data_IF_507096635322
#
_entry.id   IF_507096635322
#
_cell.length_a   1.000
_cell.length_b   1.000
_cell.length_c   1.000
_cell.angle_alpha   90.00
_cell.angle_beta   90.00
_cell.angle_gamma   90.00
#
_symmetry.space_group_name_H-M   'P 1'
#
loop_
_entity.id
_entity.type
_entity.pdbx_description
1 polymer ?
#
# COMPACT_ATOMS: atom_id res chain seq x y z
N UNK A 1 51.31 -29.60 55.25
CA UNK A 1 49.91 -29.51 55.06
C UNK A 1 49.67 -28.43 53.68
N UNK A 2 50.20 -28.93 52.52
CA UNK A 2 50.55 -28.39 51.23
C UNK A 2 49.36 -28.93 50.00
N UNK A 3 49.05 -30.04 50.32
CA UNK A 3 48.57 -30.58 49.24
C UNK A 3 46.98 -30.53 49.41
N UNK A 4 46.37 -30.87 50.79
CA UNK A 4 44.77 -30.33 50.65
C UNK A 4 44.59 -29.25 50.23
N UNK A 5 45.03 -28.30 49.82
CA UNK A 5 44.44 -27.07 49.26
C UNK A 5 44.16 -26.71 48.03
N UNK A 6 44.84 -27.53 46.97
CA UNK A 6 45.10 -27.57 46.13
C UNK A 6 44.31 -27.99 44.93
N UNK A 7 43.37 -29.16 45.91
CA UNK A 7 42.34 -29.90 45.05
C UNK A 7 40.68 -29.14 45.55
N UNK A 8 41.00 -28.68 46.86
CA UNK A 8 39.56 -27.72 47.00
C UNK A 8 39.56 -27.04 45.37
N UNK A 9 40.38 -26.19 45.49
CA UNK A 9 40.17 -24.68 44.74
C UNK A 9 40.35 -25.42 43.17
N UNK A 10 40.31 -26.58 42.52
CA UNK A 10 40.01 -27.43 41.55
C UNK A 10 38.70 -27.89 41.63
N UNK A 11 37.89 -28.36 42.58
CA UNK A 11 36.58 -28.93 42.86
C UNK A 11 35.68 -27.55 42.15
N UNK A 12 36.14 -26.49 43.36
CA UNK A 12 35.14 -25.11 43.10
C UNK A 12 35.29 -24.77 41.88
N UNK A 13 36.20 -24.28 40.80
CA UNK A 13 36.44 -23.81 39.61
C UNK A 13 35.29 -24.85 38.91
N UNK A 14 35.81 -26.43 39.33
CA UNK A 14 34.90 -27.34 38.37
C UNK A 14 33.42 -27.33 38.26
N UNK A 15 33.16 -26.53 40.01
CA UNK A 15 31.10 -26.63 39.69
C UNK A 15 30.78 -25.25 39.11
N UNK A 16 31.79 -24.08 39.42
CA UNK A 16 31.20 -23.08 38.31
C UNK A 16 31.32 -23.08 37.26
N UNK A 17 32.15 -23.77 36.20
CA UNK A 17 32.09 -23.69 35.06
C UNK A 17 31.24 -24.96 34.22
N UNK A 18 31.28 -25.85 34.59
CA UNK A 18 29.93 -26.44 34.80
C UNK A 18 28.25 -26.10 35.10
N UNK A 19 28.15 -25.23 36.00
CA UNK A 19 27.47 -24.12 36.12
C UNK A 19 26.74 -23.23 35.45
N UNK A 20 27.88 -22.28 34.41
CA UNK A 20 27.94 -21.72 33.33
C UNK A 20 27.50 -22.22 32.28
N UNK A 21 27.80 -23.82 31.90
CA UNK A 21 28.05 -24.28 30.65
C UNK A 21 26.64 -24.60 30.32
N UNK A 22 25.88 -24.93 31.36
CA UNK A 22 24.59 -25.57 31.67
C UNK A 22 23.26 -24.09 31.63
N UNK A 23 23.80 -23.20 32.22
CA UNK A 23 23.09 -22.09 31.84
C UNK A 23 23.24 -21.34 30.29
N UNK A 24 24.51 -21.45 29.95
CA UNK A 24 24.14 -21.10 28.66
C UNK A 24 23.76 -22.03 27.18
N UNK A 25 23.88 -23.68 27.69
CA UNK A 25 22.58 -24.47 26.97
C UNK A 25 21.26 -24.52 27.24
N UNK A 26 21.31 -24.04 28.50
CA UNK A 26 19.25 -23.86 28.93
C UNK A 26 19.06 -22.09 28.28
N UNK A 27 19.85 -21.56 28.68
CA UNK A 27 19.84 -19.79 27.28
C UNK A 27 19.71 -20.11 25.55
N UNK A 28 20.36 -20.90 25.36
CA UNK A 28 20.32 -21.57 23.61
C UNK A 28 18.97 -22.35 23.72
N UNK A 29 18.53 -23.28 24.53
CA UNK A 29 17.27 -23.99 24.13
C UNK A 29 16.53 -23.16 24.00
N UNK A 30 16.10 -22.45 25.44
CA UNK A 30 15.13 -21.28 25.40
C UNK A 30 15.07 -20.65 23.80
N UNK A 31 16.24 -20.05 23.77
CA UNK A 31 16.17 -19.04 22.17
C UNK A 31 15.96 -19.74 21.01
N UNK A 32 16.50 -20.94 21.08
CA UNK A 32 16.12 -21.87 20.08
C UNK A 32 14.28 -22.60 20.25
N UNK A 33 13.91 -22.68 21.21
CA UNK A 33 12.31 -22.85 21.55
C UNK A 33 11.48 -22.04 21.13
N UNK A 34 11.93 -20.74 21.36
CA UNK A 34 11.15 -19.43 20.74
C UNK A 34 11.65 -18.90 19.80
N UNK A 35 12.35 -19.44 18.82
CA UNK A 35 12.78 -18.77 17.31
C UNK A 35 12.07 -20.12 16.96
N UNK A 36 11.69 -21.51 17.58
CA UNK A 36 11.31 -22.12 16.96
C UNK A 36 9.40 -22.27 16.68
N UNK A 37 9.23 -21.85 18.04
CA UNK A 37 7.66 -21.23 18.30
C UNK A 37 6.98 -20.26 17.37
N UNK A 38 8.12 -19.01 17.03
CA UNK A 38 8.01 -18.23 15.68
C UNK A 38 8.13 -18.56 14.66
N UNK A 39 8.61 -19.68 14.33
CA UNK A 39 9.02 -20.12 12.67
C UNK A 39 7.17 -20.83 12.47
N UNK A 40 6.60 -21.97 13.92
CA UNK A 40 5.77 -22.25 13.68
C UNK A 40 4.76 -21.37 13.77
N UNK A 41 4.23 -20.02 14.18
CA UNK A 41 3.07 -19.22 14.29
C UNK A 41 3.03 -18.38 12.71
N UNK A 42 4.48 -18.37 12.20
CA UNK A 42 4.34 -18.01 10.76
C UNK A 42 3.70 -19.20 9.74
N UNK A 43 3.77 -20.68 10.35
CA UNK A 43 2.92 -21.96 9.38
C UNK A 43 1.73 -21.54 9.60
N UNK A 44 1.52 -21.71 10.70
CA UNK A 44 -0.25 -21.62 11.31
C UNK A 44 -1.21 -20.28 11.03
N UNK A 45 -0.22 -19.50 10.21
CA UNK A 45 -0.80 -18.07 9.80
C UNK A 45 -1.65 -18.46 8.27
N UNK A 46 -1.38 -19.48 7.66
CA UNK A 46 -1.57 -19.67 6.45
C UNK A 46 -2.95 -21.05 6.70
N UNK A 47 -2.60 -21.64 8.07
CA UNK A 47 -3.64 -22.35 8.48
C UNK A 47 -5.14 -22.07 8.69
N UNK A 48 -4.70 -20.93 9.77
CA UNK A 48 -5.88 -20.48 10.18
C UNK A 48 -7.16 -20.05 9.46
N UNK A 49 -6.41 -19.64 8.20
CA UNK A 49 -7.39 -18.97 7.26
C UNK A 49 -8.67 -19.87 7.01
N UNK A 50 -8.40 -21.24 7.22
CA UNK A 50 -9.35 -22.11 7.52
C UNK A 50 -9.55 -22.83 8.87
N UNK A 51 -11.10 -22.16 9.26
CA UNK A 51 -11.42 -22.55 10.20
C UNK A 51 -12.79 -23.92 10.14
N UNK A 52 -12.12 -24.73 11.38
CA UNK A 52 -13.27 -25.84 11.23
C UNK A 52 -14.27 -26.08 10.60
N UNK A 53 -15.48 -26.21 9.84
CA UNK A 53 -16.65 -26.26 9.55
C UNK A 53 -17.27 -27.12 8.62
N UNK A 54 -16.53 -28.34 8.41
CA UNK A 54 -16.86 -28.92 7.75
C UNK A 54 -18.38 -29.55 7.56
N UNK A 55 -19.18 -29.19 7.03
CA UNK A 55 -20.12 -29.90 6.82
C UNK A 55 -20.40 -30.08 5.29
N UNK A 56 -20.38 -31.13 4.28
CA UNK A 56 -20.32 -31.13 3.10
C UNK A 56 -21.31 -30.52 2.13
N UNK A 57 -20.93 -29.70 1.34
CA UNK A 57 -21.69 -28.98 -0.16
C UNK A 57 -20.69 -29.25 -0.63
N UNK A 58 -21.25 -29.57 -1.86
CA UNK A 58 -19.81 -29.60 -3.07
C UNK A 58 -19.51 -28.00 -3.36
N UNK A 59 -18.26 -28.18 -3.54
CA UNK A 59 -17.49 -26.78 -3.58
C UNK A 59 -16.84 -26.86 -4.86
N UNK A 60 -17.63 -26.06 -5.53
CA UNK A 60 -16.88 -25.86 -6.48
C UNK A 60 -15.74 -24.62 -6.05
N UNK A 61 -14.60 -25.00 -6.80
CA UNK A 61 -13.25 -23.93 -6.24
C UNK A 61 -13.78 -22.74 -6.46
N UNK A 62 -14.29 -22.00 -5.31
CA UNK A 62 -14.38 -20.50 -5.69
C UNK A 62 -12.82 -19.69 -6.12
N UNK A 63 -12.84 -19.35 -6.73
CA UNK A 63 -11.18 -18.53 -7.64
C UNK A 63 -11.23 -17.45 -7.04
N UNK A 64 -9.96 -17.47 -6.38
CA UNK A 64 -9.39 -16.06 -5.27
C UNK A 64 -9.01 -15.34 -6.12
N UNK A 65 -9.61 -13.78 -5.76
CA UNK A 65 -9.57 -12.68 -6.15
C UNK A 65 -7.74 -12.78 -6.72
N UNK A 66 -7.94 -12.18 -8.14
CA UNK A 66 -6.24 -12.08 -8.89
C UNK A 66 -6.54 -10.79 -9.77
N UNK A 67 -5.81 -9.48 -9.37
CA UNK A 67 -5.83 -8.37 -9.67
C UNK A 67 -5.76 -7.82 -11.11
N UNK A 68 -6.60 -7.32 -12.18
CA UNK A 68 -6.47 -7.19 -13.42
C UNK A 68 -6.95 -8.58 -13.96
N UNK A 69 -7.34 -9.72 -13.59
CA UNK A 69 -8.03 -10.37 -14.36
C UNK A 69 -9.10 -10.55 -15.34
N UNK A 70 -9.81 -9.18 -14.75
CA UNK A 70 -10.79 -8.64 -16.02
C UNK A 70 -10.07 -8.17 -17.05
N UNK A 71 -8.96 -8.37 -17.39
CA UNK A 71 -8.11 -8.02 -18.82
C UNK A 71 -7.64 -9.18 -19.52
N UNK A 72 -7.65 -9.75 -18.64
CA UNK A 72 -7.21 -11.32 -19.50
C UNK A 72 -7.56 -11.24 -21.15
N UNK A 73 -6.91 -12.01 -22.13
CA UNK A 73 -6.70 -11.93 -23.08
C UNK A 73 -7.44 -10.93 -24.04
N UNK A 74 -7.80 -9.41 -22.81
CA UNK A 74 -7.82 -8.39 -24.08
C UNK A 74 -6.29 -7.86 -25.35
N UNK A 75 -7.02 -7.92 -26.22
CA UNK A 75 -5.72 -6.92 -27.09
C UNK A 75 -5.35 -5.79 -26.53
N UNK A 76 -4.20 -5.37 -27.14
CA UNK A 76 -4.43 -4.13 -26.74
C UNK A 76 -4.58 -2.65 -27.49
N UNK A 77 -5.41 -1.67 -26.72
CA UNK A 77 -5.73 -0.71 -28.02
C UNK A 77 -4.84 0.19 -29.18
N UNK A 78 -5.85 0.56 -30.13
CA UNK A 78 -4.54 0.91 -31.65
C UNK A 78 -3.76 2.02 -30.75
N UNK A 79 -3.85 3.05 -29.55
CA UNK A 79 -3.15 3.86 -29.29
C UNK A 79 -3.16 3.94 -27.67
N UNK A 80 -2.02 4.72 -27.02
CA UNK A 80 -2.07 4.76 -25.48
C UNK A 80 -2.79 5.77 -24.86
N UNK A 81 -3.55 5.30 -23.60
CA UNK A 81 -4.18 6.19 -23.10
C UNK A 81 -3.47 7.60 -22.36
N UNK A 82 -2.24 7.13 -22.35
CA UNK A 82 -1.26 8.23 -21.36
C UNK A 82 -0.14 8.99 -21.88
N UNK A 83 0.69 10.32 -21.74
CA UNK A 83 1.44 11.03 -22.38
C UNK A 83 2.52 10.53 -21.93
N UNK A 84 3.74 10.63 -22.14
CA UNK A 84 4.93 10.50 -21.90
C UNK A 84 6.01 11.28 -21.60
N UNK A 85 6.41 11.48 -20.66
CA UNK A 85 7.43 12.95 -20.54
C UNK A 85 8.79 12.92 -21.28
N UNK A 86 9.43 11.62 -21.38
CA UNK A 86 10.38 11.47 -21.66
C UNK A 86 10.79 10.14 -22.65
N UNK A 87 9.70 10.36 -23.57
CA UNK A 87 9.83 8.91 -24.13
C UNK A 87 9.68 9.43 -25.04
N UNK A 88 10.78 9.36 -26.19
CA UNK A 88 10.55 10.09 -27.79
C UNK A 88 9.56 9.71 -28.55
N UNK A 89 8.64 9.81 -29.15
CA UNK A 89 7.59 9.68 -30.06
C UNK A 89 7.74 8.53 -30.60
N UNK A 90 8.69 8.64 -31.61
CA UNK A 90 9.12 6.87 -32.68
C UNK A 90 9.53 5.84 -31.28
N UNK A 91 9.62 6.02 -30.21
CA UNK A 91 10.09 5.14 -29.96
C UNK A 91 9.38 3.95 -29.28
N UNK A 92 9.80 2.62 -29.54
CA UNK A 92 8.73 1.36 -29.52
C UNK A 92 9.18 1.05 -27.85
N UNK A 93 10.00 0.94 -27.82
CA UNK A 93 10.99 0.17 -26.65
C UNK A 93 10.21 0.79 -25.30
N UNK A 94 9.00 0.04 -24.23
CA UNK A 94 9.00 0.81 -23.47
C UNK A 94 10.06 1.56 -22.32
N UNK A 95 11.15 0.92 -21.83
CA UNK A 95 12.54 1.39 -21.82
C UNK A 95 12.40 2.77 -21.71
N UNK A 96 12.06 3.69 -22.84
CA UNK A 96 12.73 4.79 -23.10
C UNK A 96 11.96 5.42 -22.68
N UNK A 97 10.37 5.33 -21.89
CA UNK A 97 10.05 6.17 -20.84
C UNK A 97 10.99 7.04 -19.27
N UNK A 98 12.00 6.30 -19.67
CA UNK A 98 13.28 6.35 -18.34
C UNK A 98 14.46 7.02 -19.39
N UNK A 99 14.48 7.56 -20.16
CA UNK A 99 14.99 8.65 -20.92
C UNK A 99 15.47 9.77 -20.57
N UNK A 100 15.56 9.82 -18.82
CA UNK A 100 15.05 11.21 -18.11
C UNK A 100 16.48 11.51 -18.21
N UNK A 101 17.46 13.02 -17.38
CA UNK A 101 18.67 13.18 -17.39
C UNK A 101 18.43 13.01 -15.93
N UNK A 102 19.68 12.31 -15.68
CA UNK A 102 19.77 11.87 -13.93
C UNK A 102 19.64 13.09 -12.98
N UNK A 103 20.04 14.25 -13.59
CA UNK A 103 20.11 15.64 -13.06
C UNK A 103 18.62 15.72 -12.32
N UNK A 104 17.27 15.12 -12.93
CA UNK A 104 16.16 15.30 -12.73
C UNK A 104 15.71 14.73 -11.18
N UNK A 105 16.49 14.08 -11.02
CA UNK A 105 16.15 12.83 -9.76
C UNK A 105 16.27 14.06 -8.63
N UNK A 106 15.26 14.12 -7.69
CA UNK A 106 14.99 15.07 -6.75
C UNK A 106 15.25 14.03 -5.72
N UNK A 107 16.11 14.51 -4.06
CA UNK A 107 15.44 13.57 -3.18
C UNK A 107 14.28 13.50 -2.35
N UNK A 108 13.97 12.48 -1.64
CA UNK A 108 12.88 12.58 -0.90
C UNK A 108 12.51 13.49 -0.01
N UNK A 109 11.02 14.11 0.22
CA UNK A 109 10.99 15.37 0.58
C UNK A 109 11.54 14.73 2.23
N UNK A 110 11.34 13.72 2.76
CA UNK A 110 11.72 13.44 4.23
C UNK A 110 12.85 13.35 4.58
N UNK A 111 13.15 13.01 4.14
CA UNK A 111 14.80 12.39 4.32
C UNK A 111 15.82 13.56 3.34
N UNK A 112 15.58 14.20 2.76
CA UNK A 112 16.43 15.34 1.92
C UNK A 112 17.59 14.64 1.03
N UNK A 113 18.92 15.63 0.72
CA UNK A 113 19.81 15.33 0.26
C UNK A 113 20.49 14.25 0.42
N UNK A 114 20.74 13.81 1.75
CA UNK A 114 21.51 12.78 2.64
C UNK A 114 20.53 11.45 2.22
N UNK A 115 19.27 11.51 2.25
CA UNK A 115 18.73 10.59 1.98
C UNK A 115 19.24 9.49 0.78
N UNK A 116 18.31 8.55 1.51
CA UNK A 116 19.44 6.85 0.49
C UNK A 116 18.39 6.98 -0.96
N UNK A 117 16.68 7.44 -0.91
CA UNK A 117 16.30 7.59 -2.51
C UNK A 117 16.21 8.85 -2.55
N UNK A 118 16.32 8.65 -3.95
CA UNK A 118 15.83 9.59 -5.27
C UNK A 118 14.34 9.09 -6.33
N UNK A 119 13.91 10.36 -6.31
CA UNK A 119 11.99 10.47 -6.97
C UNK A 119 12.60 11.35 -8.74
N UNK A 120 11.78 10.84 -9.24
CA UNK A 120 11.38 11.62 -10.77
C UNK A 120 10.14 11.94 -10.67
N UNK A 121 9.77 13.04 -11.00
CA UNK A 121 8.32 13.19 -10.87
C UNK A 121 7.78 12.83 -12.31
N UNK A 122 6.51 12.88 -12.52
CA UNK A 122 5.77 13.08 -13.71
C UNK A 122 6.81 12.52 -15.27
N UNK A 123 7.06 11.32 -14.88
CA UNK A 123 7.25 10.49 -16.09
C UNK A 123 6.02 9.83 -16.81
N UNK A 124 5.25 9.89 -16.10
CA UNK A 124 3.78 10.28 -16.83
C UNK A 124 3.20 10.79 -16.38
N UNK A 125 2.40 12.01 -16.89
CA UNK A 125 1.51 12.29 -16.51
C UNK A 125 -0.01 12.56 -16.70
N UNK A 126 -1.06 12.58 -15.36
CA UNK A 126 -2.47 12.33 -16.21
C UNK A 126 -2.45 13.54 -16.49
N UNK A 127 -3.85 13.39 -17.39
CA UNK A 127 -4.58 14.69 -17.68
C UNK A 127 -5.71 14.56 -17.19
N UNK A 128 -6.25 16.17 -17.18
CA UNK A 128 -7.32 16.31 -16.50
C UNK A 128 -7.33 16.10 -15.19
N UNK A 129 -5.81 16.40 -14.42
CA UNK A 129 -6.27 16.27 -12.66
C UNK A 129 -6.85 17.19 -11.90
N UNK A 130 -7.37 18.54 -12.63
CA UNK A 130 -7.94 19.19 -12.15
C UNK A 130 -9.89 19.17 -11.91
N UNK A 131 -10.31 17.95 -12.60
CA UNK A 131 -11.78 17.86 -12.64
C UNK A 131 -12.06 17.19 -11.23
N UNK A 132 -11.33 16.59 -10.81
CA UNK A 132 -11.64 16.01 -9.18
C UNK A 132 -11.46 16.85 -8.10
N UNK A 133 -12.56 16.16 -6.95
CA UNK A 133 -12.08 17.06 -5.72
C UNK A 133 -10.49 16.75 -4.51
N UNK A 134 -11.03 15.05 -5.01
CA UNK A 134 -9.61 14.66 -4.16
C UNK A 134 -8.97 13.97 -5.66
N UNK A 135 -7.32 14.08 -5.05
CA UNK A 135 -6.28 12.92 -5.92
C UNK A 135 -6.29 11.94 -5.18
N UNK A 136 -5.92 10.90 -5.33
CA UNK A 136 -6.09 9.53 -4.88
C UNK A 136 -4.18 8.95 -4.89
N UNK A 137 -3.69 9.09 -3.74
CA UNK A 137 -1.95 9.13 -3.50
C UNK A 137 -1.92 7.84 -3.30
N UNK A 138 -0.83 6.95 -3.80
CA UNK A 138 -0.40 5.66 -3.73
C UNK A 138 0.66 5.61 -4.15
N UNK A 139 1.18 4.24 -3.64
CA UNK A 139 2.89 3.55 -4.12
C UNK A 139 2.82 2.43 -4.45
N UNK A 140 3.43 1.58 -5.35
CA UNK A 140 3.43 0.31 -6.03
C UNK A 140 5.08 0.10 -6.02
N UNK A 141 5.21 -1.41 -6.44
CA UNK A 141 6.46 -2.11 -6.99
C UNK A 141 5.44 -2.74 -8.16
N UNK A 142 6.29 -2.89 -9.18
CA UNK A 142 6.02 -3.85 -10.40
C UNK A 142 5.07 -4.73 -10.10
N UNK A 143 5.11 -6.01 -9.10
CA UNK A 143 4.56 -7.15 -8.76
C UNK A 143 3.03 -6.50 -8.53
N UNK A 144 3.04 -5.30 -7.87
CA UNK A 144 1.35 -4.78 -7.78
C UNK A 144 0.72 -4.11 -8.59
N UNK A 145 1.68 -3.92 -9.66
CA UNK A 145 1.22 -2.86 -10.18
C UNK A 145 -0.20 -3.18 -10.89
N UNK A 146 -1.39 -4.06 -11.57
CA UNK A 146 -2.04 -4.44 -11.78
C UNK A 146 -3.32 -4.71 -10.88
N UNK A 147 -3.58 -3.99 -9.70
CA UNK A 147 -3.89 -3.49 -8.64
C UNK A 147 -4.59 -2.08 -9.01
N UNK A 148 -4.01 -1.59 -9.46
CA UNK A 148 -4.16 -0.15 -10.22
C UNK A 148 -5.71 -0.48 -11.27
N UNK A 149 -5.55 -1.77 -12.53
CA UNK A 149 -6.92 -1.70 -12.79
C UNK A 149 -7.99 -1.93 -12.49
N UNK A 150 -8.09 -2.65 -11.04
CA UNK A 150 -9.09 -2.55 -10.09
C UNK A 150 -9.52 -1.03 -9.32
N UNK A 151 -8.13 -0.54 -8.73
CA UNK A 151 -9.00 0.73 -8.28
C UNK A 151 -9.26 1.78 -9.62
N UNK A 152 -8.76 1.50 -10.18
CA UNK A 152 -9.71 2.12 -11.33
C UNK A 152 -10.70 2.36 -11.91
N UNK A 153 -11.45 1.44 -11.89
CA UNK A 153 -12.47 0.51 -11.68
C UNK A 153 -13.52 1.75 -10.65
N UNK A 154 -13.16 1.87 -9.48
CA UNK A 154 -14.00 2.35 -8.01
C UNK A 154 -13.40 3.85 -8.14
N UNK A 155 -12.17 4.46 -8.23
CA UNK A 155 -11.70 5.35 -8.35
C UNK A 155 -12.68 6.40 -9.58
N UNK A 156 -13.02 7.79 -9.36
CA UNK A 156 -13.41 8.44 -10.60
C UNK A 156 -12.33 9.99 -11.15
N UNK A 157 -11.68 9.89 -9.53
CA UNK A 157 -10.64 10.87 -9.75
C UNK A 157 -9.03 10.91 -9.82
N UNK A 158 -8.65 11.98 -9.97
CA UNK A 158 -6.78 12.05 -10.32
C UNK A 158 -6.23 11.06 -9.52
N UNK A 159 -5.41 10.37 -10.01
CA UNK A 159 -4.19 9.00 -8.94
C UNK A 159 -3.07 9.71 -9.06
N UNK A 160 -2.41 9.56 -8.11
CA UNK A 160 -0.87 9.93 -7.87
C UNK A 160 -0.02 8.53 -7.28
N UNK A 161 0.43 7.96 -8.23
CA UNK A 161 1.61 6.89 -8.31
C UNK A 161 2.90 7.26 -8.02
N UNK A 162 3.32 6.57 -7.01
CA UNK A 162 5.00 6.97 -6.95
C UNK A 162 5.05 4.93 -7.03
N UNK A 163 6.07 4.68 -8.39
CA UNK A 163 6.27 3.40 -8.32
C UNK A 163 7.58 3.15 -8.09
N UNK A 164 7.86 2.33 -6.85
CA UNK A 164 9.28 2.10 -6.13
C UNK A 164 10.19 0.69 -7.11
N UNK A 165 10.76 0.84 -8.19
CA UNK A 165 11.67 0.09 -8.84
C UNK A 165 12.75 0.19 -9.15
N UNK A 166 13.84 0.01 -8.13
CA UNK A 166 15.47 -0.44 -8.16
C UNK A 166 15.96 -1.26 -9.41
N UNK A 167 16.82 -0.31 -10.20
CA UNK A 167 17.70 -1.16 -10.95
C UNK A 167 16.89 -1.70 -12.00
N UNK A 168 17.07 -3.12 -12.52
CA UNK A 168 16.09 -3.72 -13.54
C UNK A 168 14.46 -3.68 -13.29
N UNK A 169 13.97 -3.65 -12.29
CA UNK A 169 12.74 -3.05 -12.14
C UNK A 169 11.66 -2.57 -12.35
N UNK A 170 12.79 -0.90 -12.73
CA UNK A 170 12.34 -0.18 -13.06
C UNK A 170 12.17 -0.48 -14.91
N UNK A 171 12.80 -1.19 -15.80
CA UNK A 171 12.26 -2.00 -17.40
C UNK A 171 11.16 -2.35 -17.12
N UNK A 172 10.86 -3.60 -15.74
CA UNK A 172 9.85 -4.39 -15.85
C UNK A 172 8.75 -3.09 -15.37
N UNK A 173 8.81 -2.25 -14.39
CA UNK A 173 7.83 -0.94 -14.58
C UNK A 173 7.36 -0.78 -16.23
N UNK A 174 8.20 -0.02 -16.32
CA UNK A 174 7.82 0.62 -17.84
C UNK A 174 6.84 -0.40 -18.89
N UNK A 175 7.48 -1.67 -18.76
CA UNK A 175 7.01 -2.88 -19.52
C UNK A 175 5.17 -2.73 -19.17
N UNK A 176 5.09 -3.04 -17.84
CA UNK A 176 3.86 -3.00 -17.07
C UNK A 176 3.03 -1.71 -17.54
N UNK A 177 3.28 -0.87 -17.12
CA UNK A 177 2.42 0.78 -17.31
C UNK A 177 2.42 0.95 -18.81
N UNK A 178 3.40 0.60 -19.36
CA UNK A 178 2.83 0.86 -21.23
C UNK A 178 1.76 0.07 -21.32
N UNK A 179 1.86 -1.30 -21.14
CA UNK A 179 0.65 -2.20 -20.81
C UNK A 179 -0.43 -1.63 -20.44
N UNK A 180 -0.83 -1.39 -19.35
CA UNK A 180 -1.69 -0.13 -18.76
C UNK A 180 -2.15 0.49 -19.44
N UNK A 181 -1.54 1.40 -20.01
CA UNK A 181 -1.40 2.36 -20.50
C UNK A 181 -2.56 2.20 -21.97
N UNK A 182 -2.25 1.15 -22.68
CA UNK A 182 -2.79 0.78 -23.73
C UNK A 182 -3.74 -0.24 -23.33
N UNK A 183 -3.96 -0.34 -22.15
CA UNK A 183 -5.68 -1.85 -21.97
C UNK A 183 -6.51 -0.97 -21.45
N UNK A 184 -6.61 0.53 -20.71
CA UNK A 184 -7.16 1.05 -19.73
C UNK A 184 -7.38 2.15 -20.19
N UNK A 185 -8.73 2.99 -20.62
CA UNK A 185 -8.85 4.36 -21.08
C UNK A 185 -8.45 5.07 -19.78
N UNK A 186 -8.80 4.59 -18.29
CA UNK A 186 -8.94 5.76 -17.32
C UNK A 186 -7.60 5.41 -16.68
N UNK A 187 -6.38 5.11 -17.20
CA UNK A 187 -5.12 5.82 -16.66
C UNK A 187 -4.45 6.82 -17.67
N UNK A 188 -5.53 7.66 -18.05
CA UNK A 188 -5.02 8.90 -19.46
C UNK A 188 -5.34 9.90 -17.41
N UNK A 189 -6.07 9.49 -16.48
CA UNK A 189 -5.96 10.47 -15.18
C UNK A 189 -4.78 10.09 -14.27
N UNK A 190 -4.16 8.73 -14.73
CA UNK A 190 -2.54 8.39 -13.96
C UNK A 190 -1.54 9.15 -13.99
N UNK A 191 -1.09 9.52 -13.06
CA UNK A 191 0.22 10.40 -13.02
C UNK A 191 1.45 9.45 -12.02
N UNK A 192 2.26 8.68 -13.12
CA UNK A 192 3.65 7.92 -12.66
C UNK A 192 4.59 8.71 -12.31
N UNK A 193 5.60 8.31 -10.91
CA UNK A 193 6.62 8.76 -10.62
C UNK A 193 7.48 8.01 -10.15
N UNK A 194 8.61 8.05 -10.37
CA UNK A 194 10.01 6.80 -10.16
C UNK A 194 10.86 6.96 -8.59
N UNK A 195 10.91 5.76 -7.80
CA UNK A 195 11.51 6.01 -6.72
C UNK A 195 12.53 4.88 -6.74
N UNK A 196 13.78 5.40 -6.54
CA UNK A 196 14.71 4.54 -6.15
C UNK A 196 15.57 4.50 -5.58
N UNK A 197 16.75 3.48 -4.80
CA UNK A 197 17.43 3.78 -4.20
C UNK A 197 18.72 4.49 -4.84
N UNK A 198 19.72 5.62 -4.03
CA UNK A 198 20.67 6.18 -5.11
C UNK A 198 21.70 5.51 -5.61
N UNK A 199 21.40 3.96 -5.17
CA UNK A 199 23.02 3.31 -5.18
C UNK A 199 22.63 2.10 -6.29
N UNK A 200 21.13 2.07 -6.21
CA UNK A 200 21.09 1.35 -7.25
C UNK A 200 20.01 2.04 -7.93
N UNK A 201 20.50 3.42 -9.16
CA UNK A 201 19.68 3.98 -10.19
C UNK A 201 19.06 3.00 -11.14
N UNK A 202 17.94 3.52 -11.72
CA UNK A 202 17.01 2.66 -13.21
C UNK A 202 17.85 1.84 -14.28
N UNK A 203 18.37 0.74 -14.32
CA UNK A 203 18.82 0.19 -15.34
C UNK A 203 18.34 -0.56 -16.33
N UNK A 204 18.31 -0.90 -17.35
CA UNK A 204 17.48 -1.81 -18.49
C UNK A 204 17.62 -3.54 -17.95
N UNK A 205 16.88 -4.11 -17.75
CA UNK A 205 16.99 -5.85 -17.52
C UNK A 205 16.83 -6.62 -19.13
N UNK A 206 16.67 -7.58 -18.87
CA UNK A 206 16.01 -9.06 -20.19
C UNK A 206 14.52 -9.53 -19.79
N UNK A 207 13.79 -8.51 -19.27
CA UNK A 207 12.06 -8.45 -19.02
C UNK A 207 11.31 -8.85 -20.15
N UNK A 208 12.36 -8.20 -21.55
CA UNK A 208 10.80 -8.74 -22.33
C UNK A 208 11.38 -10.08 -23.27
N UNK A 209 12.62 -10.86 -22.49
CA UNK A 209 12.51 -11.79 -23.33
C UNK A 209 11.79 -13.37 -22.20
N UNK A 210 10.75 -12.54 -21.00
CA UNK A 210 10.04 -13.11 -20.00
C UNK A 210 8.97 -13.22 -21.03
N UNK A 211 8.24 -14.59 -21.16
CA UNK A 211 7.42 -15.18 -21.50
C UNK A 211 5.99 -14.83 -20.97
N UNK A 212 5.95 -15.07 -19.66
CA UNK A 212 4.67 -14.09 -18.77
C UNK A 212 4.40 -12.48 -19.32
N UNK A 213 5.29 -11.91 -19.81
CA UNK A 213 5.42 -10.80 -20.19
C UNK A 213 4.96 -10.24 -21.59
N UNK A 214 4.64 -11.22 -21.85
CA UNK A 214 4.15 -11.15 -23.66
C UNK A 214 3.64 -9.65 -23.82
N UNK A 215 3.90 -9.08 -24.98
CA UNK A 215 3.65 -7.55 -25.39
C UNK A 215 2.98 -7.89 -26.51
N UNK A 216 1.43 -7.28 -26.31
CA UNK A 216 0.27 -7.66 -27.18
C UNK A 216 -0.75 -7.71 -26.66
N UNK A 217 -1.26 -8.28 -25.14
CA UNK A 217 -2.16 -8.72 -24.58
C UNK A 217 -2.59 -7.69 -23.27
N UNK A 218 -3.63 -7.52 -22.55
CA UNK A 218 -3.73 -7.08 -21.37
C UNK A 218 -3.64 -7.62 -20.73
N UNK A 219 -3.13 -9.12 -20.26
CA UNK A 219 -3.42 -10.10 -19.34
C UNK A 219 -2.46 -9.58 -17.84
N UNK A 220 -2.65 -9.67 -16.67
CA UNK A 220 -1.55 -9.76 -15.81
C UNK A 220 -0.93 -10.85 -15.78
N UNK A 221 0.79 -10.24 -15.24
CA UNK A 221 1.87 -11.97 -15.79
C UNK A 221 0.95 -12.86 -14.82
N UNK A 222 0.95 -14.36 -15.36
CA UNK A 222 0.29 -15.41 -14.65
C UNK A 222 1.12 -15.96 -13.55
N UNK A 223 2.26 -15.63 -13.46
CA UNK A 223 3.01 -15.82 -11.84
C UNK A 223 3.74 -14.24 -11.85
N UNK A 224 3.90 -14.99 -10.04
CA UNK A 224 4.42 -13.52 -9.51
C UNK A 224 5.72 -13.73 -10.02
N UNK A 225 6.42 -12.56 -10.74
CA UNK A 225 7.52 -12.02 -11.14
C UNK A 225 8.57 -12.03 -10.40
N UNK A 226 9.48 -12.06 -9.83
CA UNK A 226 10.58 -12.44 -9.17
C UNK A 226 11.52 -10.91 -9.58
N UNK A 227 11.20 -9.87 -8.77
CA UNK A 227 11.66 -8.33 -8.94
C UNK A 227 13.13 -8.76 -8.06
N UNK A 228 13.71 -7.65 -8.88
CA UNK A 228 15.47 -7.10 -7.72
C UNK A 228 15.44 -7.18 -6.66
N UNK A 229 14.21 -6.28 -6.27
CA UNK A 229 13.96 -5.50 -4.69
C UNK A 229 13.61 -7.17 -4.06
N UNK A 230 13.18 -8.08 -4.31
CA UNK A 230 12.97 -8.83 -3.77
C UNK A 230 14.08 -10.11 -3.50
N UNK A 231 15.04 -10.30 -4.40
CA UNK A 231 15.63 -11.16 -4.86
C UNK A 231 16.95 -10.66 -3.85
N UNK A 232 17.02 -9.17 -3.88
CA UNK A 232 18.34 -8.67 -3.18
C UNK A 232 17.66 -8.05 -1.65
N UNK A 233 16.32 -8.42 -1.23
CA UNK A 233 16.00 -8.32 -0.13
C UNK A 233 15.79 -7.36 0.36
N UNK A 234 15.77 -6.09 -0.43
CA UNK A 234 15.90 -4.42 -0.42
C UNK A 234 14.07 -4.11 0.61
N UNK A 235 14.33 -3.16 1.32
CA UNK A 235 13.33 -2.92 1.96
C UNK A 235 12.48 -1.43 1.11
N UNK A 236 11.41 -1.51 1.17
CA UNK A 236 10.06 -1.01 0.53
C UNK A 236 9.85 0.05 1.01
N UNK A 237 10.54 1.55 0.68
CA UNK A 237 10.37 2.80 1.61
C UNK A 237 8.80 3.34 1.02
N UNK A 238 7.73 2.69 2.17
CA UNK A 238 6.19 3.01 1.90
C UNK A 238 6.21 4.42 1.96
N UNK A 239 6.68 5.02 3.30
CA UNK A 239 7.23 6.39 3.28
C UNK A 239 7.18 7.35 2.31
N UNK A 240 8.74 6.64 1.24
CA UNK A 240 8.87 7.83 0.25
C UNK A 240 7.68 7.62 -0.63
N UNK A 241 7.04 6.07 -1.15
CA UNK A 241 6.17 6.65 -2.22
C UNK A 241 4.74 7.41 -1.44
N UNK A 242 4.32 7.18 -0.52
CA UNK A 242 3.23 7.47 -0.23
C UNK A 242 3.15 9.71 -0.13
N UNK A 243 4.66 9.78 0.15
CA UNK A 243 4.84 11.06 0.16
C UNK A 243 5.41 11.99 -1.17
N UNK A 244 6.08 11.12 -1.61
CA UNK A 244 6.21 12.00 -2.89
C UNK A 244 4.70 11.66 -4.37
N UNK A 245 3.92 10.87 -3.81
CA UNK A 245 2.99 10.63 -4.70
C UNK A 245 1.73 12.13 -4.44
N UNK A 246 1.96 12.17 -2.47
CA UNK A 246 1.09 12.95 -2.27
C UNK A 246 1.83 14.89 -2.71
N UNK A 247 3.32 14.92 -2.70
CA UNK A 247 3.34 15.77 -3.06
C UNK A 247 3.08 16.65 -4.64
N UNK A 248 3.06 15.47 -5.23
CA UNK A 248 3.06 15.53 -7.02
C UNK A 248 1.33 15.55 -7.43
N UNK A 249 1.02 15.65 -6.08
CA UNK A 249 -0.84 15.64 -6.46
C UNK A 249 -1.19 17.20 -7.01
N UNK A 250 -1.73 17.16 -7.48
CA UNK A 250 -2.62 18.86 -7.81
C UNK A 250 -3.51 19.64 -7.79
N UNK A 251 -4.18 18.45 -6.45
CA UNK A 251 -5.75 18.88 -6.13
C UNK A 251 -5.60 19.46 -4.13
N UNK A 252 -6.17 20.22 -4.09
CA UNK A 252 -6.43 20.53 -2.57
C UNK A 252 -6.56 19.22 -1.21
N UNK A 253 -7.52 18.08 -1.75
CA UNK A 253 -7.40 17.28 -0.66
C UNK A 253 -6.67 16.01 -1.59
N UNK A 254 -6.19 14.92 -0.96
CA UNK A 254 -5.58 13.92 -1.30
C UNK A 254 -6.15 12.93 -0.28
N UNK A 255 -6.39 12.02 -0.67
CA UNK A 255 -6.66 10.36 -0.14
C UNK A 255 -5.29 9.62 -0.39
N UNK A 256 -4.42 9.34 0.64
CA UNK A 256 -3.25 9.03 0.85
C UNK A 256 -3.69 7.90 1.24
N UNK A 257 -3.34 6.38 0.59
CA UNK A 257 -3.56 4.88 1.00
C UNK A 257 -3.08 4.08 -0.16
N UNK A 258 -3.02 3.11 0.18
CA UNK A 258 -2.15 1.52 -0.59
C UNK A 258 -3.01 1.19 -1.73
N UNK A 259 -1.91 0.78 -2.83
CA UNK A 259 -3.00 0.21 -3.81
C UNK A 259 -3.62 -0.74 -4.06
N UNK A 260 -3.82 -1.52 -3.26
CA UNK A 260 -4.88 -2.94 -2.72
C UNK A 260 -5.97 -2.53 -2.03
N UNK A 261 -6.07 -1.24 -1.53
CA UNK A 261 -7.05 -0.35 -0.83
C UNK A 261 -7.50 -0.11 -2.29
N UNK A 262 -8.94 -0.74 -1.94
CA UNK A 262 -10.43 -0.34 -2.97
C UNK A 262 -11.22 0.39 -2.03
N UNK A 263 -11.61 1.81 -2.73
CA UNK A 263 -12.59 2.57 -1.98
C UNK A 263 -13.90 2.21 -2.85
N UNK A 264 -15.32 2.79 -1.68
CA UNK A 264 -16.53 2.60 -2.60
C UNK A 264 -16.80 3.55 -3.89
N UNK A 265 -17.52 3.21 -4.59
CA UNK A 265 -17.92 3.94 -6.15
C UNK A 265 -18.33 4.83 -5.73
N UNK A 266 -17.97 6.21 -6.32
CA UNK A 266 -18.18 7.48 -6.69
C UNK A 266 -18.04 8.48 -5.46
N UNK A 267 -17.12 7.83 -4.34
CA UNK A 267 -16.78 8.40 -2.96
C UNK A 267 -16.06 9.80 -3.69
N UNK A 268 -14.93 10.03 -4.45
CA UNK A 268 -14.56 11.60 -4.56
C UNK A 268 -15.35 12.34 -4.99
N UNK A 269 -16.59 11.76 -6.00
CA UNK A 269 -17.91 13.05 -5.51
C UNK A 269 -18.50 13.34 -4.88
N UNK A 270 -18.85 11.87 -4.25
CA UNK A 270 -19.40 12.27 -2.68
C UNK A 270 -18.89 13.36 -1.72
N UNK A 271 -17.82 13.10 -1.62
CA UNK A 271 -16.59 13.40 -0.67
C UNK A 271 -17.09 15.29 -1.06
N UNK A 272 -16.85 15.75 -2.85
CA UNK A 272 -17.20 16.66 -3.13
C UNK A 272 -18.34 17.48 -3.06
N UNK A 273 -19.41 16.82 -2.97
CA UNK A 273 -20.89 17.30 -2.62
C UNK A 273 -20.60 17.55 -0.81
N UNK A 274 -19.75 16.53 -0.09
CA UNK A 274 -19.71 17.27 1.23
C UNK A 274 -18.65 18.54 1.63
N UNK A 275 -17.92 18.17 0.52
CA UNK A 275 -17.08 19.72 0.86
C UNK A 275 -18.15 20.93 0.57
N UNK A 276 -19.22 21.04 -0.64
CA UNK A 276 -20.03 22.08 -0.72
C UNK A 276 -20.64 22.09 0.39
N UNK A 277 -21.20 21.36 1.14
CA UNK A 277 -22.30 21.24 2.11
C UNK A 277 -21.67 21.66 3.42
N UNK A 278 -20.57 21.56 3.81
CA UNK A 278 -19.67 21.65 4.74
C UNK A 278 -18.90 23.28 4.79
N UNK A 279 -18.57 23.64 3.26
CA UNK A 279 -18.26 25.22 2.92
C UNK A 279 -19.37 26.28 3.27
N UNK A 280 -20.73 25.86 2.98
CA UNK A 280 -22.28 26.38 2.94
C UNK A 280 -22.11 26.66 4.49
N UNK A 281 -21.88 25.67 5.12
CA UNK A 281 -21.84 25.46 6.78
C UNK A 281 -20.90 26.32 7.59
N UNK A 282 -19.69 26.79 6.43
CA UNK A 282 -18.29 26.73 7.51
C UNK A 282 -18.31 28.56 7.37
N UNK A 283 -19.52 28.86 6.69
CA UNK A 283 -19.99 30.13 6.97
C UNK A 283 -20.58 30.62 8.33
N UNK A 284 -21.10 29.67 8.73
CA UNK A 284 -21.33 29.01 10.56
C UNK A 284 -20.41 28.95 11.34
N UNK A 285 -19.37 27.85 10.92
CA UNK A 285 -18.24 27.22 11.54
C UNK A 285 -17.71 28.47 11.90
N UNK A 286 -17.12 29.09 10.89
CA UNK A 286 -15.76 30.28 11.19
C UNK A 286 -16.52 31.52 11.72
N UNK A 287 -18.13 31.87 11.93
CA UNK A 287 -18.65 32.56 13.56
C UNK A 287 -18.20 31.86 14.77
N UNK A 288 -18.89 30.43 14.22
CA UNK A 288 -18.61 29.87 15.96
C UNK A 288 -17.02 29.50 16.58
N UNK A 289 -16.24 29.48 15.27
CA UNK A 289 -14.49 29.50 15.60
C UNK A 289 -13.97 30.77 15.98
N UNK A 290 -14.65 31.96 15.52
CA UNK A 290 -13.98 33.35 16.04
C UNK A 290 -14.57 33.00 17.66
N UNK A 291 -15.67 32.80 17.64
CA UNK A 291 -16.54 32.50 19.08
C UNK A 291 -15.69 31.84 20.11
N UNK A 292 -14.89 30.91 20.11
CA UNK A 292 -14.49 29.73 20.67
C UNK A 292 -12.72 29.50 20.85
N UNK A 293 -12.34 30.73 20.17
CA UNK A 293 -10.70 30.69 20.30
C UNK A 293 -10.13 29.81 19.82
N UNK A 294 -10.41 28.13 19.07
CA UNK A 294 -9.81 27.95 18.68
C UNK A 294 -8.99 28.01 17.09
N UNK A 295 -7.86 27.52 17.79
CA UNK A 295 -6.72 27.91 16.31
C UNK A 295 -6.17 26.60 16.02
N UNK A 296 -6.88 25.25 15.67
CA UNK A 296 -6.49 23.94 15.42
C UNK A 296 -6.70 24.18 13.57
N UNK A 297 -5.77 24.25 12.99
CA UNK A 297 -5.27 24.56 11.48
C UNK A 297 -5.66 23.22 10.62
N UNK A 298 -6.05 22.19 11.14
CA UNK A 298 -6.96 21.54 9.92
C UNK A 298 -7.60 20.33 10.13
N UNK A 299 -8.52 20.15 9.56
CA UNK A 299 -9.46 18.40 9.30
C UNK A 299 -9.36 17.67 8.63
N UNK A 300 -8.75 16.22 9.17
CA UNK A 300 -8.28 15.39 8.29
C UNK A 300 -9.64 14.29 9.06
N UNK A 301 -9.51 13.90 7.85
CA UNK A 301 -11.28 12.36 7.10
C UNK A 301 -9.94 11.22 6.92
N UNK A 302 -10.90 10.48 7.73
CA UNK A 302 -10.69 9.11 7.89
C UNK A 302 -11.70 7.84 7.45
N UNK A 303 -11.53 6.77 6.49
CA UNK A 303 -11.88 5.88 5.76
C UNK A 303 -12.18 4.55 6.40
N UNK A 304 -13.27 4.25 7.32
CA UNK A 304 -12.85 3.09 7.59
C UNK A 304 -12.38 1.77 6.96
N UNK A 305 -11.30 0.69 6.98
CA UNK A 305 -10.78 -0.35 6.01
C UNK A 305 -11.10 -0.98 6.56
N UNK A 306 -11.29 -2.31 5.70
CA UNK A 306 -12.05 -3.53 6.15
C UNK A 306 -11.19 -4.51 4.88
N UNK A 307 -10.84 -5.80 5.27
CA UNK A 307 -10.59 -6.82 4.73
C UNK A 307 -11.44 -7.71 4.52
N UNK A 308 -11.65 -8.53 3.24
CA UNK A 308 -12.52 -8.95 2.64
C UNK A 308 -11.69 -10.55 2.24
N UNK A 309 -13.04 -11.34 2.49
CA UNK A 309 -12.39 -12.54 1.89
C UNK A 309 -12.02 -12.87 0.58
N UNK A 310 -10.99 -13.47 0.40
CA UNK A 310 -10.24 -13.56 -1.12
C UNK A 310 -11.08 -14.37 -2.02
N UNK A 311 -12.41 -14.85 -2.09
CA UNK A 311 -13.43 -15.14 -2.59
C UNK A 311 -14.38 -14.83 -3.07
N UNK A 312 -14.87 -13.44 -1.89
CA UNK A 312 -15.73 -12.84 -2.12
C UNK A 312 -15.27 -11.81 -2.90
N UNK A 313 -16.29 -11.07 -3.79
CA UNK A 313 -16.37 -10.10 -4.73
C UNK A 313 -16.23 -8.75 -3.98
N UNK A 314 -14.70 -7.88 -4.66
CA UNK A 314 -14.98 -6.26 -3.91
C UNK A 314 -16.37 -5.47 -3.87
N UNK A 315 -16.48 -5.05 -2.40
CA UNK A 315 -17.69 -4.47 -2.47
C UNK A 315 -17.75 -3.22 -2.56
N UNK A 316 -19.02 -2.90 -3.84
CA UNK A 316 -18.93 -1.09 -4.12
C UNK A 316 -19.64 -0.29 -3.49
N UNK A 317 -19.82 -0.80 -2.12
CA UNK A 317 -20.60 0.30 -1.39
C UNK A 317 -20.30 0.11 -0.18
N UNK A 318 -20.93 0.86 0.96
CA UNK A 318 -21.01 0.00 2.30
C UNK A 318 -21.77 -0.68 2.36
N UNK A 319 -23.31 -0.89 1.65
CA UNK A 319 -24.20 -2.10 1.94
C UNK A 319 -23.34 -3.20 2.03
N UNK A 320 -22.95 -3.52 0.68
CA UNK A 320 -22.10 -4.79 0.35
C UNK A 320 -21.31 -5.05 1.13
N UNK A 321 -20.26 -4.13 2.05
CA UNK A 321 -19.96 -4.55 2.65
C UNK A 321 -20.15 -4.97 4.38
N UNK A 322 -21.20 -3.94 4.54
CA UNK A 322 -21.60 -4.62 5.93
C UNK A 322 -22.88 -5.84 5.36
N UNK A 323 -23.34 -6.18 4.37
CA UNK A 323 -23.20 -7.99 3.91
C UNK A 323 -22.11 -9.07 4.25
N UNK A 324 -21.02 -8.36 3.91
CA UNK A 324 -20.15 -9.50 4.12
C UNK A 324 -19.85 -9.74 5.48
N UNK A 325 -19.65 -8.66 6.27
CA UNK A 325 -19.18 -8.18 7.41
C UNK A 325 -20.31 -9.47 8.40
N UNK A 326 -21.66 -8.80 8.26
CA UNK A 326 -22.59 -9.60 8.99
C UNK A 326 -22.49 -11.31 7.96
N UNK A 327 -22.03 -11.84 7.46
CA UNK A 327 -21.58 -13.36 7.07
C UNK A 327 -20.17 -13.58 7.57
N UNK A 328 -19.54 -13.01 8.36
CA UNK A 328 -17.62 -12.96 9.18
C UNK A 328 -16.86 -13.35 7.63
N UNK A 329 -17.01 -12.72 6.29
CA UNK A 329 -16.67 -12.87 4.94
C UNK A 329 -15.90 -11.86 5.08
N UNK A 330 -15.98 -10.86 6.09
CA UNK A 330 -15.51 -9.11 5.82
C UNK A 330 -14.87 -8.76 7.77
N UNK A 331 -13.86 -8.11 7.95
CA UNK A 331 -13.25 -7.74 9.15
C UNK A 331 -12.67 -6.46 9.09
N UNK A 332 -12.39 -5.75 10.23
CA UNK A 332 -12.06 -4.45 9.68
C UNK A 332 -10.26 -5.20 9.61
N UNK A 333 -9.68 -3.57 8.50
CA UNK A 333 -8.39 -4.19 8.66
C UNK A 333 -7.23 -4.14 9.74
N UNK A 334 -6.64 -5.34 9.60
CA UNK A 334 -5.58 -6.43 10.76
C UNK A 334 -6.38 -6.40 12.10
N UNK A 335 -7.22 -6.45 12.32
CA UNK A 335 -7.89 -7.16 13.30
C UNK A 335 -7.23 -8.23 14.35
N UNK A 336 -6.74 -9.51 13.26
CA UNK A 336 -5.69 -10.05 13.51
C UNK A 336 -4.57 -9.80 14.10
N UNK A 337 -3.76 -8.65 13.83
CA UNK A 337 -2.67 -8.79 13.76
C UNK A 337 -2.39 -7.69 14.90
N UNK A 338 -2.95 -5.93 14.69
CA UNK A 338 -3.02 -5.47 15.98
C UNK A 338 -4.70 -4.79 15.94
N UNK A 339 -5.40 -5.65 16.55
CA UNK A 339 -7.05 -4.81 16.73
C UNK A 339 -6.59 -3.43 17.63
N UNK A 340 -5.90 -3.69 18.93
CA UNK A 340 -5.66 -2.16 19.06
C UNK A 340 -5.35 -1.07 18.17
N UNK A 341 -4.14 -1.42 17.33
CA UNK A 341 -3.93 0.03 16.37
C UNK A 341 -4.66 0.29 15.67
N UNK A 342 -5.40 -0.39 14.98
CA UNK A 342 -6.34 -0.28 13.65
C UNK A 342 -8.03 -0.16 13.90
N UNK A 343 -8.89 -0.70 15.24
CA UNK A 343 -9.82 -0.37 15.51
C UNK A 343 -10.32 1.20 15.79
N UNK A 344 -10.78 1.27 14.72
CA UNK A 344 -11.31 3.18 14.64
C UNK A 344 -12.57 3.20 16.22
N UNK A 345 -12.52 4.30 16.58
CA UNK A 345 -13.10 4.85 17.38
C UNK A 345 -14.37 4.93 16.32
N UNK A 346 -15.97 4.10 17.32
CA UNK A 346 -17.35 4.57 17.08
C UNK A 346 -17.50 3.15 15.92
N UNK A 347 -16.55 1.91 15.50
CA UNK A 347 -17.17 0.96 14.61
C UNK A 347 -18.58 0.38 15.09
N UNK A 348 -18.62 0.15 16.43
CA UNK A 348 -19.92 -0.52 16.45
C UNK A 348 -21.47 0.12 16.21
N UNK A 349 -21.10 1.67 16.03
CA UNK A 349 -22.27 2.59 15.56
C UNK A 349 -22.04 3.02 14.40
N UNK A 350 -21.23 2.65 13.33
CA UNK A 350 -20.79 2.68 12.00
C UNK A 350 -21.22 1.66 11.42
N UNK A 351 -20.76 0.29 12.24
CA UNK A 351 -21.95 -1.04 11.82
C UNK A 351 -23.17 -0.94 11.75
N UNK A 352 -23.60 -0.49 12.77
CA UNK A 352 -25.51 -0.81 12.79
C UNK A 352 -25.65 0.60 12.08
N UNK A 353 -25.04 1.25 10.94
CA UNK A 353 -26.30 2.09 10.48
C UNK A 353 -25.53 1.91 9.28
N UNK A 354 -26.82 1.80 8.20
CA UNK A 354 -26.90 2.05 6.91
C UNK A 354 -25.86 2.74 6.11
N UNK A 355 -25.13 2.62 4.64
CA UNK A 355 -25.22 3.35 4.11
C UNK A 355 -26.12 4.42 3.61
N UNK A 356 -26.09 5.74 3.14
CA UNK A 356 -26.81 6.70 2.38
C UNK A 356 -26.28 6.62 0.65
N UNK A 357 -27.05 5.82 -0.29
CA UNK A 357 -26.47 6.41 -2.06
C UNK A 357 -25.97 7.78 -2.01
N UNK A 358 -24.75 8.16 -2.44
CA UNK A 358 -24.48 9.58 -2.83
C UNK A 358 -23.89 10.34 -2.04
N UNK A 359 -23.90 9.77 -0.59
CA UNK A 359 -23.87 11.03 0.05
C UNK A 359 -22.60 10.12 1.87
N UNK A 360 -21.08 11.28 1.28
CA UNK A 360 -20.41 10.83 2.63
C UNK A 360 -21.41 11.21 4.02
N UNK A 361 -21.12 9.98 4.89
CA UNK A 361 -21.45 10.81 6.50
C UNK A 361 -20.45 10.72 7.52
N UNK A 362 -20.11 11.89 7.85
CA UNK A 362 -18.97 12.08 8.65
C UNK A 362 -19.59 12.52 9.97
N UNK A 363 -18.49 11.33 10.90
CA UNK A 363 -18.67 11.44 12.23
C UNK A 363 -17.35 12.14 12.58
N UNK A 364 -17.98 13.57 13.91
CA UNK A 364 -16.68 13.68 14.27
C UNK A 364 -16.88 12.73 15.92
N UNK A 365 -15.24 12.18 15.63
CA UNK A 365 -14.56 11.83 16.34
C UNK A 365 -13.53 12.68 17.16
N UNK A 366 -13.43 13.00 18.58
CA UNK A 366 -12.26 14.20 18.60
C UNK A 366 -11.39 12.97 19.04
N UNK A 367 -9.83 13.17 18.08
CA UNK A 367 -9.00 12.12 18.36
C UNK A 367 -7.70 13.00 19.09
N UNK A 368 -8.37 13.01 20.44
CA UNK A 368 -6.64 13.74 20.97
C UNK A 368 -5.64 13.38 20.77
N UNK A 369 -5.20 13.98 19.72
CA UNK A 369 -3.63 13.02 19.60
C UNK A 369 -2.52 14.45 20.09
N UNK A 370 -2.28 13.82 21.39
CA UNK A 370 -1.36 14.79 22.38
C UNK A 370 -0.21 14.44 21.83
N UNK A 371 0.27 14.06 20.35
CA UNK A 371 1.59 14.50 20.09
C UNK A 371 2.03 15.12 18.56
N UNK A 372 2.90 16.58 18.92
CA UNK A 372 3.45 17.20 18.37
C UNK A 372 3.19 17.13 16.64
N UNK A 373 2.57 18.16 16.80
CA UNK A 373 2.88 19.21 15.06
C UNK A 373 4.41 19.59 15.03
N UNK A 374 5.09 19.15 13.76
CA UNK A 374 6.04 19.76 13.05
C UNK A 374 7.23 18.28 12.61
N UNK A 375 6.84 17.76 12.49
CA UNK A 375 8.07 17.31 11.15
C UNK A 375 7.56 15.99 10.41
N UNK A 376 7.38 15.61 9.63
CA UNK A 376 7.08 14.29 8.42
C UNK A 376 6.74 13.32 8.87
N UNK A 377 5.39 12.86 10.02
CA UNK A 377 4.98 11.59 10.04
C UNK A 377 3.38 11.97 9.87
N UNK A 378 3.12 10.90 8.94
CA UNK A 378 1.92 10.82 8.49
C UNK A 378 1.55 9.73 9.52
N UNK A 379 0.28 9.70 10.58
CA UNK A 379 -0.10 9.00 11.38
C UNK A 379 -0.76 8.00 10.34
N UNK A 380 0.12 6.83 9.90
CA UNK A 380 -1.00 5.84 9.89
C UNK A 380 -1.74 5.56 10.96
N UNK A 381 -3.16 5.64 10.58
CA UNK A 381 -4.39 4.99 11.67
C UNK A 381 -4.80 4.30 10.75
#
# INVERSE_FOLDING_TARGET
MGAFRVVATCLHRSRYVFRLLIFILVVSLCTAVVFYLKVEDRGDYLGRLRGPHHLGHQIGVMEEFVPGLHLKGRPFGPRTYCNYTFRPLDSVDPWDMFSFDPSLSKPSVQLGEKGPYRVVYNIVPGQNASRGAITYCTHATPDFLYHLSELLLHWDGAISVTLFAPGTDAHLAAILVDKLCRCVPQMARVSFHLAFPKDLPPAKGDWMQDPDLKLGDCSPPAKKVLTQRRSQELTYPVNVGRNAARQASKTNFVLVSDIELIPSIGLNEQFAVLLHRLNERRNTLMKIRAASNWTGKGFVYVLPVFEVEPSASVPRDKEQLLQLYQKDRAVFFHRWVCPHCQKFPGLQKWLKRKGKPGFVQVRSFFCACNLLLKQNSICSL
#
